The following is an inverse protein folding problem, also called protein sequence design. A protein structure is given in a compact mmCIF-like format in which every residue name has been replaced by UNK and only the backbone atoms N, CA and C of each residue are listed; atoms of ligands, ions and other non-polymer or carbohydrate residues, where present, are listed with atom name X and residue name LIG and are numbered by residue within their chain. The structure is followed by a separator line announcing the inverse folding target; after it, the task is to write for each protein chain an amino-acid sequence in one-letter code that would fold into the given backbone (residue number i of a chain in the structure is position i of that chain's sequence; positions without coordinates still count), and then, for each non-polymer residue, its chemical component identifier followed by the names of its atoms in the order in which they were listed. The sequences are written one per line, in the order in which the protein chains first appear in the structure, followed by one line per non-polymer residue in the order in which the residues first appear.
data_IF_622753126779
#
_entry.id   IF_622753126779
#
_cell.length_a   1.000
_cell.length_b   1.000
_cell.length_c   1.000
_cell.angle_alpha   90.00
_cell.angle_beta   90.00
_cell.angle_gamma   90.00
#
_symmetry.space_group_name_H-M   'P 1'
#
loop_
_entity.id
_entity.type
_entity.pdbx_description
1 polymer ?
#
# COMPACT_ATOMS: atom_id res chain seq x y z
N UNK A 1 -3.47 0.67 -20.71
CA UNK A 1 -3.60 -0.23 -19.71
C UNK A 1 -3.42 0.79 -18.39
N UNK A 2 -4.73 0.78 -17.73
CA UNK A 2 -4.81 1.40 -16.48
C UNK A 2 -4.39 0.18 -15.36
N UNK A 3 -3.53 0.75 -14.29
CA UNK A 3 -3.01 -0.15 -13.64
C UNK A 3 -4.00 -1.48 -12.90
N UNK A 4 -4.18 -2.15 -12.78
CA UNK A 4 -5.38 -3.02 -11.63
C UNK A 4 -4.86 -2.56 -9.81
N UNK A 5 -3.81 -2.02 -9.62
CA UNK A 5 -3.33 -1.10 -8.32
C UNK A 5 -4.53 0.61 -8.60
N UNK A 6 -4.86 0.47 -9.34
CA UNK A 6 -5.85 2.11 -9.77
C UNK A 6 -7.77 1.29 -9.05
N UNK A 7 -7.71 0.16 -9.68
CA UNK A 7 -8.89 -0.62 -9.55
C UNK A 7 -9.22 -1.27 -8.23
N UNK A 8 -8.58 -1.15 -7.32
CA UNK A 8 -8.72 -1.50 -6.34
C UNK A 8 -8.69 0.00 -5.22
N UNK A 9 -8.55 0.81 -5.56
CA UNK A 9 -8.91 2.53 -4.75
C UNK A 9 -9.95 3.21 -4.97
N UNK A 10 -10.69 2.32 -6.13
CA UNK A 10 -11.48 3.28 -6.54
C UNK A 10 -13.16 2.99 -5.67
N UNK A 11 -12.72 2.27 -4.43
CA UNK A 11 -13.95 2.15 -3.81
C UNK A 11 -14.76 3.24 -2.54
N UNK A 12 -13.87 3.66 -2.08
CA UNK A 12 -13.76 4.74 -0.57
C UNK A 12 -13.99 6.11 -1.45
N UNK A 13 -14.43 6.56 -1.98
CA UNK A 13 -14.66 8.56 -2.31
C UNK A 13 -16.02 8.75 -3.19
N UNK A 14 -16.89 9.42 -2.70
CA UNK A 14 -17.97 9.95 -3.38
C UNK A 14 -17.40 11.40 -4.86
N UNK A 15 -18.05 11.67 -5.07
CA UNK A 15 -17.37 12.87 -6.22
C UNK A 15 -17.29 13.89 -5.56
N UNK A 16 -17.92 14.74 -4.45
CA UNK A 16 -17.74 15.67 -3.38
C UNK A 16 -16.02 15.58 -3.01
N UNK A 17 -15.93 14.18 -2.80
CA UNK A 17 -14.45 13.69 -1.95
C UNK A 17 -13.40 13.69 -2.83
N UNK A 18 -13.74 13.31 -4.34
CA UNK A 18 -12.93 12.94 -5.43
C UNK A 18 -12.60 15.06 -5.77
N UNK A 19 -13.11 15.16 -6.00
CA UNK A 19 -13.58 17.41 -6.27
C UNK A 19 -12.23 17.75 -5.22
N UNK A 20 -12.54 17.60 -3.94
CA UNK A 20 -11.86 17.80 -2.88
C UNK A 20 -10.29 17.14 -2.95
N UNK A 21 -9.89 16.00 -2.70
CA UNK A 21 -8.96 15.18 -3.24
C UNK A 21 -7.93 16.12 -4.10
N UNK A 22 -8.81 16.25 -5.23
CA UNK A 22 -8.00 16.81 -6.57
C UNK A 22 -7.70 18.18 -5.95
N UNK A 23 -8.55 19.10 -5.47
CA UNK A 23 -7.87 20.69 -5.60
C UNK A 23 -6.98 20.05 -4.52
N UNK A 24 -6.80 19.29 -3.21
CA UNK A 24 -5.56 19.42 -2.71
C UNK A 24 -3.99 18.85 -3.27
N UNK A 25 -4.21 17.96 -4.15
CA UNK A 25 -3.34 17.35 -5.61
C UNK A 25 -3.11 18.54 -5.87
N UNK A 26 -3.82 19.48 -6.42
CA UNK A 26 -3.06 20.46 -7.06
C UNK A 26 -2.47 21.82 -6.53
N UNK A 27 -3.26 22.14 -6.10
CA UNK A 27 -2.45 22.80 -4.62
C UNK A 27 -1.06 22.35 -4.20
N UNK A 28 -1.09 20.64 -4.05
CA UNK A 28 0.55 20.33 -3.60
C UNK A 28 1.60 20.37 -4.61
N UNK A 29 1.13 20.29 -5.81
CA UNK A 29 1.66 20.68 -7.23
C UNK A 29 2.40 21.80 -7.18
N UNK A 30 1.44 22.79 -7.11
CA UNK A 30 2.06 24.16 -7.02
C UNK A 30 2.65 24.45 -5.90
N UNK A 31 3.23 24.05 -4.98
CA UNK A 31 3.94 23.88 -3.70
C UNK A 31 5.27 23.30 -4.33
N UNK A 32 4.99 22.11 -4.73
CA UNK A 32 6.30 21.61 -5.53
C UNK A 32 7.03 22.79 -6.42
N UNK A 33 6.15 22.66 -7.36
CA UNK A 33 6.35 23.83 -8.38
C UNK A 33 6.96 24.80 -7.85
N UNK A 34 6.78 25.55 -7.29
CA UNK A 34 7.57 26.39 -6.37
C UNK A 34 8.79 25.96 -5.59
N UNK A 35 8.62 25.25 -5.06
CA UNK A 35 9.96 24.21 -4.37
C UNK A 35 11.05 24.41 -5.36
N UNK A 36 11.10 23.67 -6.84
CA UNK A 36 11.42 23.65 -7.56
C UNK A 36 12.23 24.69 -8.59
N UNK A 37 11.37 25.79 -8.47
CA UNK A 37 11.98 27.53 -8.81
C UNK A 37 12.64 27.09 -10.55
N UNK A 38 12.19 26.20 -11.11
CA UNK A 38 11.98 25.78 -12.64
C UNK A 38 13.21 24.33 -12.65
N UNK A 39 14.01 24.11 -11.80
CA UNK A 39 15.17 23.10 -11.53
C UNK A 39 14.39 21.62 -11.61
N UNK A 40 14.41 21.00 -12.63
CA UNK A 40 13.74 19.65 -13.39
C UNK A 40 14.35 18.30 -12.17
N UNK A 41 15.31 18.09 -11.58
CA UNK A 41 15.73 17.63 -10.82
C UNK A 41 15.78 17.93 -9.38
N UNK A 42 15.59 19.08 -9.24
CA UNK A 42 14.31 19.66 -7.76
C UNK A 42 13.07 18.95 -7.72
N UNK A 43 12.49 19.38 -9.12
CA UNK A 43 11.13 18.53 -8.96
C UNK A 43 10.63 17.40 -8.85
N UNK A 44 11.56 16.80 -9.15
CA UNK A 44 11.67 14.93 -9.75
C UNK A 44 11.89 14.55 -8.30
N UNK A 45 12.66 15.08 -7.66
CA UNK A 45 13.11 14.75 -6.41
C UNK A 45 12.37 14.66 -5.24
N UNK A 46 11.48 15.98 -5.42
CA UNK A 46 10.55 16.07 -4.48
C UNK A 46 9.03 15.66 -4.66
N UNK A 47 8.78 15.38 -6.07
CA UNK A 47 7.33 14.71 -6.26
C UNK A 47 7.75 12.99 -5.45
N UNK A 48 8.84 12.75 -5.64
CA UNK A 48 9.22 11.33 -5.53
C UNK A 48 9.15 10.94 -4.23
N UNK A 49 9.87 11.94 -3.03
CA UNK A 49 9.92 12.19 -1.74
C UNK A 49 8.54 12.72 -1.03
N UNK A 50 7.73 13.00 -1.08
CA UNK A 50 6.55 13.23 -0.89
C UNK A 50 5.81 11.65 -1.52
N UNK A 51 5.38 11.33 -2.35
CA UNK A 51 4.68 9.73 -2.75
C UNK A 51 5.28 8.84 -1.51
N UNK A 52 7.07 8.41 -1.48
CA UNK A 52 7.48 7.79 -0.40
C UNK A 52 7.13 8.62 1.01
N UNK A 53 6.81 9.42 1.23
CA UNK A 53 6.19 10.03 2.85
C UNK A 53 4.82 9.39 2.97
N UNK A 54 3.84 9.44 1.95
CA UNK A 54 2.31 9.19 1.79
C UNK A 54 2.18 7.75 2.13
N UNK A 55 3.08 7.04 0.91
CA UNK A 55 3.20 5.47 1.31
C UNK A 55 3.86 4.92 2.52
N UNK A 56 4.26 5.90 3.09
CA UNK A 56 5.02 5.38 4.86
C UNK A 56 3.85 5.67 5.62
N UNK A 57 2.81 6.60 5.50
CA UNK A 57 1.60 6.78 6.04
C UNK A 57 0.66 5.34 6.06
N UNK A 58 0.50 5.18 4.94
CA UNK A 58 -0.23 3.88 4.52
C UNK A 58 0.37 2.66 5.06
N UNK A 59 1.65 2.33 4.83
CA UNK A 59 2.11 1.42 5.23
C UNK A 59 3.33 0.82 6.30
N UNK A 60 3.62 1.99 6.97
CA UNK A 60 4.68 1.96 8.08
C UNK A 60 6.26 1.58 7.38
N UNK A 61 6.87 1.83 8.07
CA UNK A 61 8.54 1.45 7.97
C UNK A 61 8.64 0.35 7.87
N UNK A 62 10.04 0.63 6.81
CA UNK A 62 10.55 -1.03 7.02
C UNK A 62 10.86 -1.87 8.37
N UNK A 63 10.92 -1.61 9.24
CA UNK A 63 10.90 -2.35 10.60
C UNK A 63 9.47 -2.31 11.09
N UNK A 64 8.19 -1.50 11.00
CA UNK A 64 7.74 -1.72 11.09
C UNK A 64 6.57 -2.83 10.30
N UNK A 65 6.53 -2.88 9.28
CA UNK A 65 6.44 -4.09 8.46
C UNK A 65 7.18 -5.75 8.44
N UNK A 66 8.32 -5.22 9.29
CA UNK A 66 9.05 -6.47 8.94
C UNK A 66 8.59 -7.28 10.51
N UNK A 67 7.88 -6.51 11.55
CA UNK A 67 7.07 -6.88 12.85
C UNK A 67 5.87 -7.43 12.49
N UNK A 68 5.63 -7.05 11.62
CA UNK A 68 4.33 -7.22 11.56
C UNK A 68 3.96 -8.86 10.97
N UNK A 69 4.94 -8.55 9.60
CA UNK A 69 4.63 -10.08 9.29
C UNK A 69 5.39 -11.24 9.96
N UNK A 70 6.34 -10.90 10.83
CA UNK A 70 6.65 -11.99 11.88
C UNK A 70 5.14 -11.97 13.27
N UNK A 71 4.76 -11.07 13.42
CA UNK A 71 3.28 -11.34 14.22
C UNK A 71 2.21 -12.59 13.61
N UNK A 72 2.04 -11.50 12.13
CA UNK A 72 0.72 -12.65 11.53
C UNK A 72 1.51 -13.98 10.92
N UNK A 73 2.79 -14.32 10.76
CA UNK A 73 3.35 -15.46 10.80
C UNK A 73 2.68 -16.33 12.72
N UNK A 74 3.41 -15.73 13.33
CA UNK A 74 2.80 -16.83 14.78
C UNK A 74 1.68 -17.16 14.69
N UNK A 75 1.21 -16.20 14.70
CA UNK A 75 -0.63 -15.92 14.79
C UNK A 75 -1.65 -16.72 13.83
N UNK A 76 -0.67 -16.83 12.69
CA UNK A 76 -1.28 -17.72 11.57
C UNK A 76 -0.20 -19.66 11.68
N UNK A 77 0.11 -19.03 13.07
CA UNK A 77 0.82 -20.78 13.11
C UNK A 77 1.69 -21.70 11.80
N UNK A 78 2.25 -20.32 10.87
CA UNK A 78 2.68 -20.45 9.84
C UNK A 78 2.59 -21.11 8.63
N UNK A 79 0.94 -20.83 8.56
CA UNK A 79 -0.35 -21.12 7.91
C UNK A 79 -0.62 -20.37 6.79
N UNK A 80 -0.81 -20.27 5.88
CA UNK A 80 -1.48 -19.69 4.53
C UNK A 80 -3.09 -19.29 4.94
N UNK A 81 -3.69 -18.51 4.74
CA UNK A 81 -5.29 -17.79 5.42
C UNK A 81 -5.76 -18.65 4.80
N UNK A 82 -5.54 -18.53 3.22
CA UNK A 82 -6.77 -19.17 1.75
C UNK A 82 -6.97 -20.24 2.04
N UNK A 83 -5.59 -21.27 1.85
CA UNK A 83 -5.48 -22.64 1.22
C UNK A 83 -5.34 -23.66 2.85
N UNK A 84 -4.98 -22.51 3.80
CA UNK A 84 -4.24 -23.50 5.42
C UNK A 84 -3.50 -24.49 4.82
N UNK A 85 -2.54 -24.42 4.18
CA UNK A 85 -1.12 -24.87 3.74
C UNK A 85 0.18 -24.51 4.26
N UNK A 86 0.72 -24.86 4.96
CA UNK A 86 2.15 -24.16 5.65
C UNK A 86 2.39 -23.34 4.32
N UNK A 87 3.07 -21.87 5.18
CA UNK A 87 3.71 -21.14 4.60
C UNK A 87 5.45 -21.66 4.73
N UNK A 88 6.71 -22.32 3.93
CA UNK A 88 7.21 -22.61 3.90
C UNK A 88 8.35 -22.07 4.60
N UNK A 89 8.45 -20.28 4.37
CA UNK A 89 9.27 -19.40 4.75
C UNK A 89 8.52 -18.03 5.62
N UNK A 90 8.86 -17.23 6.06
CA UNK A 90 8.30 -15.77 6.17
C UNK A 90 8.36 -15.04 5.02
N UNK A 91 9.95 -15.49 4.32
CA UNK A 91 10.38 -14.22 3.12
C UNK A 91 9.66 -14.72 2.05
N UNK A 92 9.23 -16.21 1.63
CA UNK A 92 7.88 -16.58 0.84
C UNK A 92 6.74 -16.15 0.79
N UNK A 93 6.26 -15.65 1.85
CA UNK A 93 4.53 -15.19 2.27
C UNK A 93 4.67 -13.59 1.48
N UNK A 94 3.05 -13.29 1.33
CA UNK A 94 2.88 -12.08 1.27
C UNK A 94 1.76 -11.64 1.88
N UNK A 95 1.97 -10.29 2.18
CA UNK A 95 1.14 -9.90 2.91
C UNK A 95 -0.25 -9.55 2.38
N UNK A 96 -1.32 -9.71 2.03
CA UNK A 96 -2.98 -9.92 1.87
C UNK A 96 -3.37 -8.76 2.65
N UNK A 97 -4.23 -7.71 2.35
CA UNK A 97 -5.09 -6.34 2.98
C UNK A 97 -6.78 -7.36 2.87
N UNK A 98 -7.04 -7.63 3.69
CA UNK A 98 -8.67 -7.87 4.07
C UNK A 98 -9.92 -7.32 3.91
N UNK A 99 -9.61 -5.82 4.01
CA UNK A 99 -10.27 -4.51 4.24
C UNK A 99 -9.86 -3.17 3.88
N UNK A 100 -10.65 -2.19 3.70
CA UNK A 100 -10.24 -0.63 3.79
C UNK A 100 -9.33 -0.15 4.88
N UNK A 101 -7.80 -0.13 5.20
CA UNK A 101 -7.64 0.71 6.05
C UNK A 101 -5.48 0.32 5.75
N UNK A 102 -5.06 0.65 6.66
CA UNK A 102 -3.67 0.78 6.96
C UNK A 102 -3.27 -1.27 7.25
N UNK A 103 -1.93 -1.17 6.85
CA UNK A 103 -1.14 -2.29 7.26
C UNK A 103 -1.42 -2.48 8.68
N UNK A 104 -2.12 -3.32 9.53
CA UNK A 104 -2.18 -3.79 10.76
C UNK A 104 -2.91 -5.50 10.34
N UNK A 105 -2.39 -5.44 11.97
CA UNK A 105 -2.47 -7.10 12.54
C UNK A 105 -3.64 -7.84 12.18
N UNK A 106 -5.07 -6.78 12.16
CA UNK A 106 -6.75 -6.98 12.08
C UNK A 106 -6.88 -6.82 10.69
N UNK A 107 -6.11 -6.08 10.30
CA UNK A 107 -6.45 -5.72 8.56
C UNK A 107 -5.66 -6.57 7.56
N UNK A 108 -4.65 -7.53 8.23
CA UNK A 108 -4.01 -8.15 7.53
C UNK A 108 -3.33 -9.34 7.79
N UNK A 109 -3.50 -10.39 6.77
CA UNK A 109 -3.01 -11.96 6.63
C UNK A 109 -2.25 -12.43 5.70
N UNK A 110 -1.32 -13.38 6.37
CA UNK A 110 0.21 -13.79 5.40
C UNK A 110 -0.54 -15.01 4.36
N UNK A 111 -0.22 -14.84 3.21
CA UNK A 111 -0.59 -16.13 2.25
C UNK A 111 0.28 -16.38 1.19
N UNK A 112 0.15 -17.50 0.57
CA UNK A 112 1.19 -17.79 0.01
C UNK A 112 0.91 -16.98 -1.78
N UNK A 113 1.85 -16.98 -2.71
CA UNK A 113 2.24 -15.38 -3.71
C UNK A 113 0.92 -16.22 -4.72
N UNK A 114 0.58 -17.03 -4.57
CA UNK A 114 -0.14 -18.32 -5.94
C UNK A 114 -1.51 -17.88 -5.18
N UNK A 115 -1.31 -17.87 -4.15
CA UNK A 115 -3.17 -17.96 -3.29
C UNK A 115 -3.12 -15.98 -3.56
N UNK A 116 -2.59 -15.29 -3.20
CA UNK A 116 -2.73 -13.84 -3.29
C UNK A 116 -3.09 -13.28 -4.86
N UNK A 117 -2.37 -13.54 -5.57
CA UNK A 117 -2.46 -13.32 -6.89
C UNK A 117 -4.42 -14.20 -7.27
N UNK A 118 -4.11 -15.09 -7.04
CA UNK A 118 -5.74 -15.63 -7.37
C UNK A 118 -6.62 -15.20 -6.92
N UNK A 119 -6.84 -14.81 -5.57
CA UNK A 119 -7.29 -13.75 -4.62
C UNK A 119 -7.67 -12.58 -5.28
N UNK A 120 -7.02 -12.21 -6.17
CA UNK A 120 -7.13 -10.64 -6.61
C UNK A 120 -7.42 -10.57 -8.23
N UNK A 121 -7.51 -11.86 -8.71
CA UNK A 121 -7.93 -12.25 -9.98
C UNK A 121 -9.36 -12.54 -10.31
N UNK A 122 -10.22 -12.76 -8.94
CA UNK A 122 -11.69 -12.99 -9.22
C UNK A 122 -12.32 -11.93 -8.57
#
# INVERSE_FOLDING_TARGET
MENDSEKQLAITLNNAQRDAARAILDHVRGEIDRLSNGDADVLFAARRYIKARLQLDERGAAQQRGRLRTRLFDRQQGKCTICAKPLAKLSGAHVHRVGPGGYTEENTILVHPECHERHHRD
#
